data_IF_506696011450
#
_entry.id   IF_506696011450
#
_cell.length_a   1.000
_cell.length_b   1.000
_cell.length_c   1.000
_cell.angle_alpha   90.00
_cell.angle_beta   90.00
_cell.angle_gamma   90.00
#
_symmetry.space_group_name_H-M   'P 1'
#
loop_
_entity.id
_entity.type
_entity.pdbx_description
1 polymer ?
#
# COMPACT_ATOMS: atom_id res chain seq x y z
N UNK A 1 17.71 -1.10 10.71
CA UNK A 1 16.90 -1.76 10.37
C UNK A 1 16.00 -3.12 10.29
N UNK A 2 14.84 -2.95 10.50
CA UNK A 2 14.19 -4.45 10.71
C UNK A 2 14.05 -5.20 9.84
N UNK A 3 14.37 -6.42 9.60
CA UNK A 3 14.31 -7.44 8.02
C UNK A 3 13.35 -8.59 9.00
N UNK A 4 12.60 -7.88 9.37
CA UNK A 4 11.28 -9.03 9.44
C UNK A 4 10.02 -8.75 8.21
N UNK A 5 9.77 -10.21 8.05
CA UNK A 5 8.42 -10.34 7.02
C UNK A 5 7.35 -9.23 6.83
N UNK A 6 7.32 -8.64 6.14
CA UNK A 6 5.86 -7.84 6.04
C UNK A 6 4.85 -8.29 5.05
N UNK A 7 3.65 -7.87 5.37
CA UNK A 7 2.35 -7.85 4.80
C UNK A 7 1.72 -6.82 4.45
N UNK A 8 2.34 -5.97 3.05
CA UNK A 8 1.67 -5.03 2.68
C UNK A 8 -0.06 -5.32 2.08
N UNK A 9 -0.83 -4.50 2.13
CA UNK A 9 -2.68 -4.24 1.89
C UNK A 9 -3.05 -3.44 1.48
N UNK A 10 -3.41 -3.24 0.65
CA UNK A 10 -4.52 -2.43 -0.04
C UNK A 10 -5.77 -2.17 0.55
N UNK A 11 -6.48 -0.88 0.52
CA UNK A 11 -7.62 -0.78 1.06
C UNK A 11 -8.70 -0.59 -0.50
N UNK A 12 -9.71 -1.58 -0.11
CA UNK A 12 -10.59 -1.05 -1.32
C UNK A 12 -11.58 -0.80 -0.81
N UNK A 13 -12.26 0.66 -1.67
CA UNK A 13 -13.53 1.40 -0.93
C UNK A 13 -14.58 0.47 -1.78
N UNK A 14 -15.45 -0.10 -0.39
CA UNK A 14 -16.76 -0.61 -1.12
C UNK A 14 -18.00 -0.30 -1.20
N UNK A 15 -18.56 -0.13 -2.19
CA UNK A 15 -20.13 0.25 -1.86
C UNK A 15 -20.12 1.88 -1.40
N UNK A 16 -21.63 2.49 -1.37
CA UNK A 16 -21.98 3.62 -0.59
C UNK A 16 -21.81 3.76 0.94
N UNK A 17 -21.24 2.72 1.43
CA UNK A 17 -20.96 2.43 2.77
C UNK A 17 -20.10 2.98 3.42
N UNK A 18 -18.76 3.39 2.42
CA UNK A 18 -17.24 3.73 2.76
C UNK A 18 -17.06 2.67 3.53
N UNK A 19 -17.40 1.47 3.64
CA UNK A 19 -16.46 0.24 4.46
C UNK A 19 -15.29 0.03 3.96
N UNK A 20 -13.99 0.70 4.33
CA UNK A 20 -12.87 0.27 3.92
C UNK A 20 -12.74 -1.21 4.23
N UNK A 21 -12.44 -2.03 2.79
CA UNK A 21 -11.96 -3.12 3.05
C UNK A 21 -10.12 -3.37 2.79
N UNK A 22 -9.37 -4.18 3.46
CA UNK A 22 -8.14 -4.36 3.63
C UNK A 22 -7.57 -5.71 2.81
N UNK A 23 -7.53 -6.00 1.38
CA UNK A 23 -7.08 -6.54 0.96
C UNK A 23 -5.63 -6.89 1.09
N UNK A 24 -4.79 -8.24 1.62
CA UNK A 24 -3.51 -8.55 0.65
C UNK A 24 -2.86 -8.34 -0.47
N UNK A 25 -2.13 -7.48 -1.22
CA UNK A 25 -1.33 -7.42 -1.79
C UNK A 25 -0.54 -8.05 -2.16
N UNK A 26 0.82 -8.36 -1.36
CA UNK A 26 1.94 -8.94 -1.27
C UNK A 26 2.86 -8.87 -0.03
N UNK A 27 3.74 -10.12 0.32
CA UNK A 27 4.40 -10.39 1.19
C UNK A 27 5.38 -10.18 0.52
N UNK A 28 6.57 -9.20 1.55
CA UNK A 28 7.95 -8.75 1.26
C UNK A 28 8.23 -9.08 2.32
N UNK A 29 9.90 -9.51 2.34
CA UNK A 29 11.14 -10.15 3.04
C UNK A 29 11.41 -9.26 3.84
N UNK A 30 11.58 -7.65 3.69
CA UNK A 30 12.10 -6.41 4.59
C UNK A 30 10.49 -5.63 4.35
N UNK A 31 10.53 -4.18 5.37
CA UNK A 31 9.94 -3.24 5.42
C UNK A 31 10.14 -2.31 3.76
N UNK A 32 11.74 -2.57 3.37
CA UNK A 32 12.11 -1.85 2.58
C UNK A 32 11.74 -2.10 0.84
N UNK A 33 11.38 -3.29 1.03
CA UNK A 33 10.47 -4.31 -0.15
C UNK A 33 8.82 -4.21 -0.23
N UNK A 34 8.91 -3.95 0.77
CA UNK A 34 7.16 -3.14 1.15
C UNK A 34 7.10 -2.15 0.37
N UNK A 35 7.73 -1.54 0.64
CA UNK A 35 7.83 -0.01 0.01
C UNK A 35 8.22 0.31 -1.38
N UNK A 36 8.95 -0.62 -1.68
CA UNK A 36 9.75 -0.52 -3.13
C UNK A 36 8.45 -1.10 -3.74
N UNK A 37 7.43 -2.30 -3.43
CA UNK A 37 6.36 -2.56 -3.95
C UNK A 37 5.32 -0.99 -3.99
N UNK A 38 5.63 -0.73 -2.99
CA UNK A 38 4.25 0.39 -3.16
C UNK A 38 4.68 1.25 -4.34
N UNK A 39 6.17 1.82 -4.28
CA UNK A 39 6.79 2.46 -4.98
C UNK A 39 6.51 2.47 -6.48
N UNK A 40 6.40 1.26 -6.63
CA UNK A 40 5.85 0.59 -8.05
C UNK A 40 4.61 1.09 -8.56
N UNK A 41 3.73 0.50 -7.62
CA UNK A 41 2.45 0.68 -7.72
C UNK A 41 2.10 2.15 -8.29
N UNK A 42 2.64 2.96 -7.14
CA UNK A 42 2.30 4.22 -7.17
C UNK A 42 2.67 4.90 -8.66
N UNK A 43 3.82 5.13 -8.61
CA UNK A 43 4.51 5.27 -10.12
C UNK A 43 4.05 5.11 -11.07
N UNK A 44 3.03 4.05 -11.42
CA UNK A 44 2.39 3.75 -12.34
C UNK A 44 1.05 4.52 -12.68
N UNK A 45 0.43 5.43 -11.45
CA UNK A 45 -0.45 6.25 -11.33
C UNK A 45 -0.31 7.41 -12.51
N UNK A 46 -0.66 7.45 -13.34
CA UNK A 46 -0.51 8.71 -14.32
C UNK A 46 -1.90 9.39 -14.56
N UNK A 47 -1.67 10.76 -14.37
CA UNK A 47 -2.73 11.84 -15.58
C UNK A 47 -2.17 12.78 -16.20
N UNK A 48 -3.12 13.37 -17.40
CA UNK A 48 -2.75 14.12 -18.42
C UNK A 48 -2.26 14.88 -18.02
N UNK A 49 -2.28 15.58 -16.86
CA UNK A 49 -1.45 16.87 -16.12
C UNK A 49 -0.58 16.28 -14.65
N UNK A 50 0.52 17.02 -14.76
CA UNK A 50 1.48 16.48 -14.45
C UNK A 50 1.70 16.52 -12.20
N UNK A 51 0.44 17.83 -12.35
CA UNK A 51 -0.03 17.92 -10.88
C UNK A 51 -1.03 17.10 -10.28
N UNK A 52 -2.07 17.12 -11.04
CA UNK A 52 -2.82 15.79 -10.77
C UNK A 52 -2.32 14.55 -10.77
N UNK A 53 -0.94 14.19 -11.47
CA UNK A 53 -0.24 12.76 -11.57
C UNK A 53 0.01 12.51 -9.60
N UNK A 54 0.91 13.88 -9.57
CA UNK A 54 1.20 13.53 -8.08
C UNK A 54 -0.14 13.78 -7.06
N UNK A 55 -0.98 14.48 -7.28
CA UNK A 55 -2.14 14.17 -6.36
C UNK A 55 -2.84 13.20 -5.92
N UNK A 56 -2.75 12.22 -7.11
CA UNK A 56 -3.02 11.24 -7.29
C UNK A 56 -2.56 10.03 -6.57
N UNK A 57 -0.92 10.16 -6.93
CA UNK A 57 -0.10 9.30 -6.48
C UNK A 57 -0.02 9.28 -4.74
N UNK A 58 0.06 10.56 -4.15
CA UNK A 58 -0.09 10.87 -2.94
C UNK A 58 -1.33 10.20 -2.22
N UNK A 59 -2.57 10.08 -3.39
CA UNK A 59 -4.00 10.05 -2.31
C UNK A 59 -3.96 8.51 -2.33
N UNK A 60 -3.27 7.95 -3.70
CA UNK A 60 -2.99 6.47 -3.69
C UNK A 60 -2.17 5.53 -2.52
N UNK A 61 -1.17 6.53 -1.98
CA UNK A 61 -0.29 6.07 -1.08
C UNK A 61 -1.33 5.77 0.42
N UNK A 62 -2.12 6.36 0.05
CA UNK A 62 -2.92 6.41 1.87
C UNK A 62 -3.63 4.93 1.73
N UNK A 63 -3.75 4.47 0.41
CA UNK A 63 -4.63 2.81 0.26
C UNK A 63 -3.64 2.32 0.90
N UNK A 64 -2.26 2.23 0.70
CA UNK A 64 -1.38 1.36 1.33
C UNK A 64 -1.50 1.50 2.60
N UNK A 65 -1.05 -0.17 3.71
CA UNK A 65 -0.58 -0.40 4.91
C UNK A 65 0.56 -1.51 4.82
N UNK A 66 1.39 -1.28 5.38
CA UNK A 66 2.56 -1.85 5.96
C UNK A 66 2.28 -3.31 7.31
N UNK A 67 1.91 -3.97 7.12
CA UNK A 67 1.58 -4.55 8.44
C UNK A 67 3.27 -5.82 9.11
N UNK A 68 3.52 -5.50 9.58
CA UNK A 68 4.73 -6.35 10.07
C UNK A 68 4.57 -7.55 10.55
N UNK A 69 4.86 -8.99 9.79
CA UNK A 69 4.43 -10.29 10.66
C UNK A 69 5.43 -11.03 11.96
N UNK A 70 4.60 -10.66 12.70
CA UNK A 70 5.51 -11.52 14.40
C UNK A 70 4.84 -10.84 15.43
N UNK A 71 3.36 -10.18 14.96
CA UNK A 71 2.88 -9.86 16.80
C UNK A 71 1.49 -10.85 17.14
N UNK A 72 1.15 -12.14 16.25
CA UNK A 72 0.47 -12.79 16.27
C UNK A 72 1.08 -14.27 16.66
N UNK A 73 2.10 -14.27 17.69
CA UNK A 73 2.74 -15.67 18.63
C UNK A 73 1.67 -15.13 19.65
N UNK A 74 0.40 -15.75 19.70
CA UNK A 74 -0.02 -16.59 20.54
C UNK A 74 0.22 -18.07 21.14
#
# INVERSE_FOLDING_TARGET
MSNRPCTLRIASLHGPSQLVKWNVLAQGKSRTECHRHIDAVVSEIVADDPLDSLLAQESARERFQIIREGWYAR
#
